data_IF_056266525130
#
_entry.id   IF_056266525130
#
_cell.length_a   1.000
_cell.length_b   1.000
_cell.length_c   1.000
_cell.angle_alpha   90.00
_cell.angle_beta   90.00
_cell.angle_gamma   90.00
#
_symmetry.space_group_name_H-M   'P 1'
#
loop_
_entity.id
_entity.type
_entity.pdbx_description
1 polymer ?
#
# COMPACT_ATOMS: atom_id res chain seq x y z
N UNK A 1 -69.72 -4.62 46.19
CA UNK A 1 -68.72 -3.55 46.18
C UNK A 1 -67.52 -4.39 45.36
N UNK A 2 -66.96 -4.56 44.18
CA UNK A 2 -65.48 -5.22 44.05
C UNK A 2 -64.93 -4.49 43.86
N UNK A 3 -63.67 -4.21 44.20
CA UNK A 3 -62.31 -3.55 43.86
C UNK A 3 -61.10 -4.27 43.22
N UNK A 4 -61.39 -4.00 42.04
CA UNK A 4 -60.31 -5.03 40.76
C UNK A 4 -58.85 -4.06 40.93
N UNK A 5 -57.96 -5.04 41.74
CA UNK A 5 -56.35 -4.06 41.78
C UNK A 5 -56.00 -4.28 40.58
N UNK A 6 -55.66 -3.05 39.59
CA UNK A 6 -54.95 -3.63 38.53
C UNK A 6 -53.01 -2.99 38.62
N UNK A 7 -52.80 -4.53 38.30
CA UNK A 7 -51.56 -4.57 38.41
C UNK A 7 -50.35 -4.08 37.02
N UNK A 8 -49.67 -3.16 37.60
CA UNK A 8 -49.06 -2.46 36.30
C UNK A 8 -47.69 -3.54 36.09
N UNK A 9 -47.41 -3.74 34.81
CA UNK A 9 -46.41 -4.13 34.46
C UNK A 9 -45.66 -3.46 33.82
N UNK A 10 -44.30 -3.15 34.56
CA UNK A 10 -43.38 -2.03 33.95
C UNK A 10 -42.22 -2.59 32.85
N UNK A 11 -42.63 -2.97 31.89
CA UNK A 11 -41.38 -3.28 30.67
C UNK A 11 -40.17 -2.38 31.35
N UNK A 12 -38.62 -2.99 31.58
CA UNK A 12 -37.98 -2.05 31.03
C UNK A 12 -37.12 -2.68 30.04
N UNK A 13 -36.96 -1.51 28.81
CA UNK A 13 -36.70 -1.80 27.73
C UNK A 13 -35.21 -2.07 28.05
N UNK A 14 -34.85 -2.78 27.74
CA UNK A 14 -32.79 -2.99 27.33
C UNK A 14 -32.57 -2.13 26.33
N UNK A 15 -32.34 -0.73 26.21
CA UNK A 15 -31.84 -0.23 25.07
C UNK A 15 -30.32 -0.80 24.69
N UNK A 16 -30.01 -1.80 23.79
CA UNK A 16 -28.99 -1.93 23.42
C UNK A 16 -28.01 -0.99 22.54
N UNK A 17 -27.29 -0.15 23.18
CA UNK A 17 -26.41 0.61 22.44
C UNK A 17 -25.48 -0.71 21.76
N UNK A 18 -26.00 -0.63 20.10
CA UNK A 18 -25.11 -1.29 19.36
C UNK A 18 -23.94 -0.12 19.12
N UNK A 19 -22.99 -0.16 19.47
CA UNK A 19 -21.51 0.47 19.17
C UNK A 19 -21.49 -0.29 18.17
N UNK A 20 -21.31 0.15 16.54
CA UNK A 20 -21.06 -0.48 15.37
C UNK A 20 -19.58 0.06 15.25
N UNK A 21 -18.75 -0.51 15.81
CA UNK A 21 -17.10 -0.30 15.93
C UNK A 21 -16.78 -0.46 14.01
N UNK A 22 -16.72 0.86 13.57
CA UNK A 22 -16.09 0.90 12.04
C UNK A 22 -14.48 0.10 12.38
N UNK A 23 -14.49 -1.11 12.61
CA UNK A 23 -13.17 -1.67 11.99
C UNK A 23 -12.50 -0.97 11.06
N UNK A 24 -11.40 0.01 11.27
CA UNK A 24 -10.65 0.88 10.28
C UNK A 24 -9.95 -0.53 9.46
N UNK A 25 -9.96 -0.78 8.98
CA UNK A 25 -9.00 -1.97 8.29
C UNK A 25 -7.48 -1.67 8.43
N UNK A 26 -6.75 -2.34 9.23
CA UNK A 26 -5.73 -1.73 9.49
C UNK A 26 -4.70 -2.63 8.13
N UNK A 27 -4.17 -1.88 7.38
CA UNK A 27 -3.41 -1.52 5.89
C UNK A 27 -2.01 -2.48 6.76
N UNK A 28 -1.80 -3.68 6.35
CA UNK A 28 -0.72 -4.72 6.97
C UNK A 28 0.51 -3.73 6.71
N UNK A 29 1.33 -3.75 8.04
CA UNK A 29 2.93 -3.11 7.85
C UNK A 29 3.82 -3.93 7.49
N UNK A 30 3.59 -5.08 7.18
CA UNK A 30 4.46 -6.44 6.59
C UNK A 30 5.35 -5.44 5.21
N UNK A 31 6.43 -5.37 4.88
CA UNK A 31 7.28 -5.42 3.18
C UNK A 31 6.63 -6.05 2.70
N UNK A 32 6.15 -5.53 1.07
CA UNK A 32 5.55 -6.23 0.23
C UNK A 32 6.60 -7.43 -0.58
N UNK A 33 5.94 -8.35 -0.83
CA UNK A 33 7.22 -9.46 -1.40
C UNK A 33 7.59 -8.44 -2.63
N UNK A 34 9.24 -9.09 -2.70
CA UNK A 34 10.00 -8.72 -3.74
C UNK A 34 8.95 -8.62 -5.18
N UNK A 35 9.68 -8.18 -5.88
CA UNK A 35 9.41 -8.13 -7.34
C UNK A 35 10.12 -9.86 -8.34
N UNK A 36 8.90 -10.35 -8.71
CA UNK A 36 9.44 -11.36 -9.72
C UNK A 36 10.62 -11.53 -10.27
N UNK A 37 11.62 -12.51 -10.41
CA UNK A 37 12.52 -12.00 -11.64
C UNK A 37 12.36 -11.37 -12.74
N UNK A 38 11.16 -11.66 -13.56
CA UNK A 38 11.25 -10.81 -14.44
C UNK A 38 11.40 -9.06 -14.40
N UNK A 39 10.74 -8.61 -13.20
CA UNK A 39 10.41 -7.01 -12.96
C UNK A 39 11.94 -6.73 -11.91
N UNK A 40 12.63 -7.87 -11.51
CA UNK A 40 13.22 -7.22 -10.76
C UNK A 40 14.34 -6.46 -10.89
N UNK A 41 14.56 -6.28 -12.04
CA UNK A 41 16.18 -5.34 -12.89
C UNK A 41 15.09 -4.30 -13.80
N UNK A 42 13.98 -4.09 -13.51
CA UNK A 42 13.54 -3.27 -14.19
C UNK A 42 13.19 -2.08 -13.04
N UNK A 43 14.02 -0.93 -13.86
CA UNK A 43 13.86 0.54 -12.65
C UNK A 43 13.39 2.08 -13.69
N UNK A 44 13.08 2.81 -13.25
CA UNK A 44 12.62 3.63 -13.78
C UNK A 44 13.81 4.50 -14.91
N UNK A 45 13.28 5.12 -15.31
CA UNK A 45 14.52 5.57 -16.63
C UNK A 45 15.43 6.54 -15.79
N UNK A 46 16.46 7.06 -16.20
CA UNK A 46 17.01 7.88 -15.46
C UNK A 46 16.82 9.35 -15.11
N UNK A 47 16.16 10.24 -14.65
CA UNK A 47 15.61 11.53 -14.68
C UNK A 47 14.13 11.79 -14.64
N UNK A 48 13.96 10.80 -14.84
CA UNK A 48 12.11 10.70 -15.15
C UNK A 48 11.19 10.84 -13.49
N UNK A 49 11.82 10.49 -12.91
CA UNK A 49 10.73 10.86 -11.21
C UNK A 49 10.76 12.67 -10.90
N UNK A 50 11.56 13.03 -11.46
CA UNK A 50 11.21 14.72 -11.67
C UNK A 50 11.44 15.56 -13.14
N UNK A 51 10.77 15.02 -13.86
CA UNK A 51 10.93 15.43 -15.45
C UNK A 51 9.37 15.80 -15.97
N UNK A 52 9.25 17.46 -16.00
CA UNK A 52 7.78 17.84 -15.60
C UNK A 52 7.14 16.98 -16.94
N UNK A 53 7.82 17.03 -18.23
CA UNK A 53 6.88 16.57 -19.47
C UNK A 53 6.38 15.20 -18.79
N UNK A 54 7.55 13.84 -18.68
CA UNK A 54 7.17 12.80 -18.26
C UNK A 54 6.15 12.29 -17.25
N UNK A 55 6.39 13.51 -16.50
CA UNK A 55 4.96 14.17 -15.19
C UNK A 55 3.69 14.27 -15.48
N UNK A 56 3.63 15.51 -16.94
CA UNK A 56 2.22 15.93 -17.36
C UNK A 56 1.69 14.93 -18.34
N UNK A 57 2.59 13.91 -19.44
CA UNK A 57 2.04 12.90 -20.34
C UNK A 57 1.36 11.82 -18.93
N UNK A 58 1.98 11.35 -18.01
CA UNK A 58 1.52 10.54 -16.89
C UNK A 58 0.26 10.91 -16.37
N UNK A 59 0.13 12.29 -16.21
CA UNK A 59 -0.81 12.65 -15.78
C UNK A 59 -2.46 11.83 -16.64
N UNK A 60 -1.85 12.73 -17.97
CA UNK A 60 -2.90 12.21 -19.05
C UNK A 60 -3.72 10.53 -18.66
N UNK A 61 -2.41 9.47 -18.62
CA UNK A 61 -2.91 8.44 -18.63
C UNK A 61 -3.39 8.01 -17.31
N UNK A 62 -2.86 8.33 -16.44
CA UNK A 62 -3.27 8.61 -14.79
C UNK A 62 -4.88 8.36 -14.58
N UNK A 63 -5.52 9.85 -15.45
CA UNK A 63 -6.57 11.05 -15.26
C UNK A 63 -7.49 10.21 -16.37
N UNK A 64 -6.82 8.93 -17.62
CA UNK A 64 -8.14 8.72 -19.03
C UNK A 64 -7.74 9.50 -19.30
N UNK A 65 -7.02 10.81 -20.09
CA UNK A 65 -7.33 11.64 -21.03
C UNK A 65 -6.54 10.92 -22.04
N UNK A 66 -5.27 10.45 -22.29
CA UNK A 66 -4.93 9.34 -23.21
C UNK A 66 -5.87 8.40 -23.67
N UNK A 67 -6.07 7.87 -22.84
CA UNK A 67 -7.09 6.11 -23.25
C UNK A 67 -8.14 6.31 -21.94
N UNK A 68 -9.46 6.11 -22.51
CA UNK A 68 -10.82 6.36 -21.60
C UNK A 68 -10.49 4.68 -21.21
N UNK A 69 -10.14 4.04 -21.64
CA UNK A 69 -10.19 2.30 -20.88
C UNK A 69 -9.06 2.30 -19.63
N UNK A 70 -8.37 2.95 -19.53
CA UNK A 70 -7.46 3.53 -18.64
C UNK A 70 -7.51 4.44 -17.40
N UNK A 71 -8.43 4.68 -16.53
CA UNK A 71 -8.47 5.40 -15.73
C UNK A 71 -8.08 5.11 -14.36
N UNK A 72 -7.20 5.07 -13.72
CA UNK A 72 -6.38 5.05 -12.77
C UNK A 72 -7.21 5.71 -11.65
N UNK A 73 -6.82 7.24 -11.55
CA UNK A 73 -8.08 7.85 -10.98
C UNK A 73 -9.35 7.63 -10.51
N UNK A 74 -10.23 6.80 -11.31
CA UNK A 74 -11.16 6.25 -11.03
C UNK A 74 -11.28 5.47 -9.72
N UNK A 75 -10.03 4.87 -9.14
CA UNK A 75 -10.17 4.27 -8.00
C UNK A 75 -9.39 5.29 -7.16
N UNK A 76 -7.90 5.55 -7.63
CA UNK A 76 -7.22 6.22 -6.31
C UNK A 76 -7.38 7.54 -6.46
N UNK A 77 -7.96 8.48 -7.36
CA UNK A 77 -8.57 9.69 -6.68
C UNK A 77 -7.40 10.72 -7.93
N UNK A 78 -7.87 11.61 -8.20
CA UNK A 78 -7.50 12.79 -8.92
C UNK A 78 -6.07 13.37 -8.00
N UNK A 79 -6.50 13.33 -6.55
CA UNK A 79 -5.36 13.85 -5.94
C UNK A 79 -4.72 12.93 -4.90
N UNK A 80 -4.69 11.65 -5.78
CA UNK A 80 -3.77 10.23 -4.79
C UNK A 80 -4.49 9.82 -3.41
N UNK A 81 -5.88 10.92 -3.21
CA UNK A 81 -6.71 9.91 -2.29
C UNK A 81 -7.94 9.16 -2.47
N UNK A 82 -7.96 7.76 -2.13
CA UNK A 82 -8.86 6.35 -2.62
C UNK A 82 -10.11 7.13 -2.69
N UNK A 83 -10.43 6.74 -4.14
CA UNK A 83 -12.60 7.04 -3.81
C UNK A 83 -13.34 5.72 -3.65
N UNK A 84 -12.03 4.37 -4.14
CA UNK A 84 -12.63 2.92 -3.77
C UNK A 84 -12.17 2.39 -3.03
N UNK A 85 -12.58 1.58 -2.21
CA UNK A 85 -12.22 1.13 -1.11
C UNK A 85 -11.43 -0.11 -1.54
N UNK A 86 -10.35 -0.24 -0.56
CA UNK A 86 -9.08 -1.26 -1.35
C UNK A 86 -7.82 -0.34 -2.08
N UNK A 87 -8.42 0.55 -2.83
CA UNK A 87 -7.42 1.10 -3.12
C UNK A 87 -6.21 2.18 -2.48
N UNK A 88 -5.20 1.95 -2.64
CA UNK A 88 -4.03 2.12 -2.38
C UNK A 88 -4.14 4.32 -2.21
N UNK A 89 -4.03 4.64 -1.17
CA UNK A 89 -3.44 6.49 -0.55
C UNK A 89 -2.22 6.45 -1.11
N UNK A 90 -1.89 7.06 -2.02
CA UNK A 90 -1.06 7.96 -2.75
C UNK A 90 0.03 8.77 -2.46
N UNK A 91 -0.70 9.35 -1.40
CA UNK A 91 -0.54 10.51 -0.02
C UNK A 91 0.56 10.01 0.96
N UNK A 92 -0.11 8.53 1.10
CA UNK A 92 0.86 7.89 2.30
C UNK A 92 2.60 7.65 1.76
N UNK A 93 2.99 8.79 2.08
CA UNK A 93 4.85 8.45 2.21
C UNK A 93 5.75 7.68 2.57
N UNK A 94 5.37 7.35 3.79
CA UNK A 94 5.88 5.93 4.55
C UNK A 94 5.33 4.54 4.11
N UNK A 95 4.22 4.80 3.77
CA UNK A 95 3.49 3.26 2.57
C UNK A 95 4.17 3.39 1.59
N UNK A 96 3.81 4.32 1.05
CA UNK A 96 4.54 4.01 -0.68
C UNK A 96 5.86 3.98 -0.57
N UNK A 97 6.94 4.85 0.70
CA UNK A 97 8.26 3.73 0.72
C UNK A 97 8.91 2.31 1.07
N UNK A 98 7.78 1.31 1.41
CA UNK A 98 7.86 0.37 1.37
C UNK A 98 8.07 0.03 0.51
N UNK A 99 7.58 -0.04 -0.96
CA UNK A 99 8.16 -0.70 -2.24
C UNK A 99 9.09 0.13 -2.82
N UNK A 100 9.85 -0.79 -3.53
CA UNK A 100 11.08 -0.51 -4.78
C UNK A 100 9.91 -0.07 -5.84
N UNK A 101 10.67 0.64 -6.42
CA UNK A 101 10.19 1.30 -8.35
C UNK A 101 9.66 0.07 -8.61
N UNK A 102 10.54 -1.35 -9.09
CA UNK A 102 10.29 -2.23 -9.97
C UNK A 102 9.02 -3.20 -8.95
N UNK A 103 8.95 -3.05 -7.59
CA UNK A 103 7.74 -3.65 -7.18
C UNK A 103 6.75 -2.56 -7.92
N UNK A 104 6.61 -1.64 -7.82
CA UNK A 104 5.44 -0.66 -8.09
C UNK A 104 5.26 -0.27 -9.77
N UNK A 105 6.41 -0.78 -10.20
CA UNK A 105 6.00 -1.46 -11.73
C UNK A 105 5.37 -2.42 -12.34
N UNK A 106 5.71 -3.38 -11.00
CA UNK A 106 5.48 -4.65 -11.69
C UNK A 106 3.66 -4.97 -10.98
N UNK A 107 3.31 -4.16 -9.82
CA UNK A 107 1.90 -3.74 -9.95
C UNK A 107 0.78 -3.44 -10.76
N UNK A 108 1.60 -2.21 -11.37
CA UNK A 108 0.96 -1.48 -12.39
C UNK A 108 0.89 -2.65 -13.54
N UNK A 109 1.66 -3.30 -14.41
CA UNK A 109 1.92 -4.42 -15.04
C UNK A 109 1.32 -5.42 -14.51
N UNK A 110 1.03 -6.48 -13.84
CA UNK A 110 0.25 -7.38 -13.87
C UNK A 110 -0.69 -7.09 -12.82
N UNK A 111 -1.09 -5.94 -12.35
CA UNK A 111 -1.83 -5.79 -11.06
C UNK A 111 -1.71 -6.58 -9.41
N UNK A 112 -2.77 -6.48 -9.05
CA UNK A 112 -2.77 -7.17 -7.43
C UNK A 112 -3.98 -8.18 -7.22
N UNK A 113 -3.37 -9.19 -7.19
CA UNK A 113 -4.12 -10.81 -6.95
C UNK A 113 -5.00 -10.44 -5.99
N UNK A 114 -6.19 -10.87 -5.71
CA UNK A 114 -7.43 -10.82 -5.69
C UNK A 114 -8.02 -9.17 -4.89
N UNK A 115 -7.53 -8.61 -6.29
CA UNK A 115 -7.77 -7.30 -5.53
C UNK A 115 -9.07 -6.64 -7.29
N UNK A 116 -9.58 -5.31 -6.67
CA UNK A 116 -9.54 -4.78 -7.88
C UNK A 116 -8.72 -3.95 -8.70
N UNK A 117 -7.43 -4.25 -8.89
CA UNK A 117 -6.50 -3.68 -9.34
C UNK A 117 -5.95 -4.47 -10.20
N UNK A 118 -6.40 -4.42 -11.65
CA UNK A 118 -5.87 -5.02 -13.03
C UNK A 118 -4.80 -4.94 -13.53
N UNK A 119 -4.13 -5.66 -14.04
CA UNK A 119 -3.20 -5.62 -15.02
C UNK A 119 -3.42 -4.61 -16.18
N UNK A 120 -2.26 -3.68 -16.11
CA UNK A 120 -2.19 -2.52 -17.50
C UNK A 120 -1.46 -2.98 -18.39
N UNK A 121 -0.50 -4.10 -18.41
CA UNK A 121 0.11 -4.40 -19.80
C UNK A 121 -0.14 -4.32 -20.79
N UNK A 122 -1.80 -5.18 -21.02
CA UNK A 122 -2.11 -5.06 -22.40
C UNK A 122 -3.16 -4.29 -23.24
N UNK A 123 -2.64 -2.73 -22.02
CA UNK A 123 -3.14 -1.26 -22.49
C UNK A 123 -2.59 -0.63 -22.86
N UNK A 124 -1.43 -0.50 -22.26
CA UNK A 124 -0.29 0.85 -21.97
C UNK A 124 1.39 -0.45 -22.63
N UNK A 125 1.74 0.38 -23.21
CA UNK A 125 2.83 0.64 -23.36
C UNK A 125 4.19 0.32 -22.03
N UNK A 126 5.51 -0.17 -21.87
CA UNK A 126 6.34 -0.22 -21.02
C UNK A 126 6.62 1.29 -20.72
N UNK A 127 6.85 1.76 -21.71
CA UNK A 127 6.37 3.56 -21.02
C UNK A 127 5.80 4.16 -20.73
N UNK A 128 4.68 4.19 -21.00
CA UNK A 128 3.31 4.48 -20.53
C UNK A 128 3.06 3.99 -18.87
N UNK A 129 3.61 3.20 -18.77
CA UNK A 129 3.31 2.29 -17.45
C UNK A 129 4.29 2.99 -16.24
N UNK A 130 5.37 3.14 -17.08
CA UNK A 130 6.24 4.33 -15.99
C UNK A 130 6.39 6.11 -15.87
N UNK A 131 5.76 6.32 -16.95
CA UNK A 131 5.40 7.65 -17.03
C UNK A 131 3.91 7.84 -16.12
N UNK A 132 3.09 6.83 -15.84
CA UNK A 132 1.94 6.71 -14.74
C UNK A 132 2.40 6.69 -13.65
N UNK A 133 3.47 5.72 -13.47
CA UNK A 133 4.31 5.90 -12.59
C UNK A 133 4.89 7.27 -11.97
N UNK A 134 5.50 7.82 -12.22
CA UNK A 134 6.33 9.15 -12.04
C UNK A 134 5.21 9.91 -11.76
N UNK A 135 4.38 9.82 -12.26
CA UNK A 135 2.99 10.84 -11.85
C UNK A 135 2.41 10.57 -10.82
N UNK A 136 1.94 9.05 -10.33
CA UNK A 136 1.20 8.52 -9.15
C UNK A 136 2.56 9.09 -7.50
N UNK A 137 3.86 9.24 -7.95
CA UNK A 137 4.15 8.84 -7.29
C UNK A 137 4.38 10.63 -6.69
N UNK A 138 4.01 11.66 -7.47
CA UNK A 138 3.99 12.80 -7.09
C UNK A 138 3.15 13.24 -5.76
N UNK A 139 2.25 12.30 -5.61
CA UNK A 139 1.53 12.84 -4.81
C UNK A 139 1.83 12.48 -3.03
N UNK A 140 3.19 11.49 -2.88
CA UNK A 140 3.43 10.92 -1.61
C UNK A 140 4.95 11.11 -1.55
N UNK A 141 5.78 10.57 -3.05
CA UNK A 141 7.20 10.86 -3.45
C UNK A 141 7.41 11.97 -3.73
N UNK A 142 7.43 13.38 -4.01
CA UNK A 142 7.57 14.65 -4.87
C UNK A 142 9.23 14.74 -4.70
N UNK A 143 10.01 14.41 -5.38
CA UNK A 143 11.19 15.03 -5.84
C UNK A 143 12.25 13.80 -5.33
N UNK A 144 11.63 12.67 -5.23
CA UNK A 144 12.44 11.70 -4.46
C UNK A 144 12.52 10.68 -5.64
N UNK A 145 13.54 9.86 -5.75
CA UNK A 145 13.08 8.70 -6.65
C UNK A 145 13.97 7.17 -6.36
N UNK A 146 14.01 6.12 -6.79
CA UNK A 146 14.64 4.80 -6.24
C UNK A 146 16.32 4.95 -6.45
N UNK A 147 17.31 4.70 -5.62
CA UNK A 147 18.61 4.42 -5.73
C UNK A 147 18.45 3.11 -5.81
N UNK A 148 18.78 2.71 -7.02
CA UNK A 148 18.88 0.72 -6.55
C UNK A 148 20.55 0.47 -6.16
N UNK A 149 21.36 1.06 -6.07
CA UNK A 149 22.65 0.57 -5.41
C UNK A 149 22.30 0.77 -3.29
N UNK A 150 21.46 1.64 -2.99
CA UNK A 150 21.02 1.89 -1.52
C UNK A 150 19.96 0.86 -1.63
N UNK A 151 19.25 0.33 -2.48
CA UNK A 151 17.43 -0.17 -2.22
C UNK A 151 16.85 1.14 -1.77
N UNK A 152 16.80 2.10 -2.06
CA UNK A 152 16.01 3.07 -0.60
C UNK A 152 15.28 4.32 -1.41
N UNK A 153 14.24 4.99 -1.40
CA UNK A 153 14.41 6.20 -1.66
C UNK A 153 14.78 7.49 -1.23
N UNK A 154 15.50 8.35 -2.26
CA UNK A 154 16.56 9.58 -2.19
C UNK A 154 15.92 10.65 -3.46
N UNK A 155 16.59 11.83 -2.80
CA UNK A 155 16.36 13.09 -3.51
C UNK A 155 16.67 12.34 -4.86
N UNK A 156 15.83 12.76 -6.01
CA UNK A 156 16.13 12.15 -7.06
C UNK A 156 17.41 12.75 -8.13
N UNK A 157 18.08 13.83 -7.54
CA UNK A 157 18.97 14.41 -7.83
C UNK A 157 20.44 13.96 -6.92
N UNK A 158 20.11 12.87 -5.98
CA UNK A 158 21.30 11.89 -5.89
C UNK A 158 21.30 10.76 -5.79
N UNK A 159 20.63 10.08 -6.88
CA UNK A 159 20.39 8.71 -7.17
C UNK A 159 21.92 8.49 -7.96
N UNK A 160 22.25 7.67 -7.33
CA UNK A 160 23.74 6.88 -8.00
C UNK A 160 24.96 7.69 -7.09
N UNK A 161 24.64 8.27 -6.01
CA UNK A 161 25.63 9.63 -5.60
C UNK A 161 25.84 9.33 -4.07
N UNK A 162 24.94 8.32 -3.68
CA UNK A 162 24.50 8.60 -1.95
C UNK A 162 25.61 6.75 -2.01
N UNK A 163 26.92 6.74 -1.31
CA UNK A 163 27.35 6.08 -0.68
C UNK A 163 26.66 4.86 0.31
N UNK A 164 26.68 3.96 -0.42
CA UNK A 164 25.94 2.80 0.16
C UNK A 164 26.59 2.42 1.99
N UNK A 165 27.96 2.96 2.29
CA UNK A 165 28.20 3.17 3.63
C UNK A 165 27.80 4.01 4.18
N UNK A 166 27.06 4.90 3.51
CA UNK A 166 26.46 6.40 4.39
C UNK A 166 25.30 5.94 4.76
N UNK A 167 24.27 5.14 4.52
CA UNK A 167 23.25 4.72 4.75
C UNK A 167 22.82 3.56 6.03
N UNK A 168 24.18 2.72 6.36
CA UNK A 168 24.37 1.95 7.75
C UNK A 168 24.59 3.03 8.58
N UNK A 169 24.58 4.28 8.51
CA UNK A 169 24.56 5.23 10.41
C UNK A 169 23.31 5.80 9.91
N UNK A 170 22.09 6.02 9.56
CA UNK A 170 21.17 6.36 9.62
C UNK A 170 20.52 5.58 11.06
N UNK A 171 19.74 6.26 11.95
CA UNK A 171 19.23 5.84 13.25
C UNK A 171 18.23 5.55 12.82
N UNK A 172 17.83 4.30 12.69
CA UNK A 172 16.29 3.84 12.66
C UNK A 172 15.57 1.88 12.18
N UNK A 173 16.74 1.29 12.85
CA UNK A 173 16.81 0.33 12.96
C UNK A 173 16.00 -0.22 14.50
N UNK A 174 15.04 -0.02 14.76
CA UNK A 174 14.75 -0.54 16.54
C UNK A 174 14.77 -1.94 15.74
N UNK A 175 16.01 -2.91 16.46
CA UNK A 175 15.74 -4.35 16.87
C UNK A 175 14.59 -4.77 17.42
N UNK A 176 13.60 -5.46 16.83
CA UNK A 176 12.48 -6.64 17.36
C UNK A 176 13.16 -6.80 18.41
N UNK A 177 12.19 -6.58 19.98
CA UNK A 177 13.00 -7.02 21.66
C UNK A 177 12.46 -8.66 21.18
N UNK A 178 13.28 -9.41 21.63
CA UNK A 178 12.93 -10.87 21.47
C UNK A 178 11.59 -11.62 21.95
N UNK A 179 10.90 -12.23 21.26
CA UNK A 179 10.06 -13.24 21.58
C UNK A 179 9.89 -13.86 22.73
N UNK A 180 9.75 -14.14 23.69
CA UNK A 180 9.74 -14.91 24.61
C UNK A 180 9.69 -16.41 24.47
N UNK A 181 11.26 -17.39 24.23
CA UNK A 181 11.07 -19.02 23.75
C UNK A 181 9.92 -19.98 24.33
N UNK A 182 9.08 -20.46 23.85
CA UNK A 182 7.93 -21.02 23.92
C UNK A 182 8.93 -22.38 24.24
N UNK A 183 8.65 -22.57 25.80
CA UNK A 183 8.88 -24.32 26.48
C UNK A 183 8.08 -25.27 25.41
N UNK A 184 9.05 -26.44 24.93
CA UNK A 184 8.23 -27.84 24.03
C UNK A 184 6.94 -28.09 25.26
N UNK A 185 5.61 -28.47 24.49
CA UNK A 185 4.83 -28.95 25.47
C UNK A 185 5.09 -30.73 25.27
N UNK A 186 5.36 -31.51 26.52
CA UNK A 186 5.59 -32.57 26.71
C UNK A 186 3.89 -33.20 26.03
N UNK A 187 4.25 -34.27 24.90
CA UNK A 187 3.04 -35.52 24.77
C UNK A 187 3.12 -36.23 26.04
N UNK A 188 1.52 -36.05 26.05
CA UNK A 188 0.47 -36.91 27.17
C UNK A 188 0.95 -39.07 26.82
N UNK A 189 1.33 -39.94 27.77
CA UNK A 189 1.96 -41.01 27.55
C UNK A 189 0.57 -41.26 27.83
N UNK A 190 0.63 -42.57 26.85
CA UNK A 190 -0.90 -43.38 26.77
C UNK A 190 -0.28 -44.22 27.82
N UNK A 191 -1.67 -44.71 28.46
CA UNK A 191 -1.05 -45.91 29.31
C UNK A 191 -1.97 -47.07 28.50
N UNK A 192 -1.12 -48.48 28.78
CA UNK A 192 -2.73 -49.34 27.57
C UNK A 192 -2.80 -50.29 28.75
N UNK A 193 -4.43 -50.08 29.04
CA UNK A 193 -4.64 -51.79 29.27
C UNK A 193 -6.38 -52.02 28.65
#
# INVERSE_FOLDING_TARGET
MKTRHLLGIMVLGCGGLFLTSCAEEQESTAPPPPAPPEYADKHMPAGWWTDEKIIAEGKEIFEGVKNIDVNCSSCHGKDGKPVKAGARDFRKSDRMKLYSDSVWFWRISEGVPNTKMKSWKSKLSEEDRWKAMAYEHTFGLKGLGWDVATKQWVQADQIGKVPAAALAAAPGETKPAGAPASKPSEAPKKDGK
#
